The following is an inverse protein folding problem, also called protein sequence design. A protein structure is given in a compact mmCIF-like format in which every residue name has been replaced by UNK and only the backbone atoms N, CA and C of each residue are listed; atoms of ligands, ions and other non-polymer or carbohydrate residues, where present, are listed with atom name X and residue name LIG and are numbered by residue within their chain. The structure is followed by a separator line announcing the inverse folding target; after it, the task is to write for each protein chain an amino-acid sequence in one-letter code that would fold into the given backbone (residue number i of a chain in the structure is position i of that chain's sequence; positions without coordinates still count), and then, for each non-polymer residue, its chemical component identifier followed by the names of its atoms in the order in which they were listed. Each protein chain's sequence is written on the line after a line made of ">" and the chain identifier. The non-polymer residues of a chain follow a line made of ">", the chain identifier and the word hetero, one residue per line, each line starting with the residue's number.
data_IF_692947192767
#
_entry.id   IF_692947192767
#
_cell.length_a   1.000
_cell.length_b   1.000
_cell.length_c   1.000
_cell.angle_alpha   90.00
_cell.angle_beta   90.00
_cell.angle_gamma   90.00
#
_symmetry.space_group_name_H-M   'P 1'
#
loop_
_entity.id
_entity.type
_entity.pdbx_description
1 polymer ?
#
# COMPACT_ATOMS: atom_id res chain seq x y z
N UNK A 1 5.54 -21.73 0.53
CA UNK A 1 5.26 -21.27 2.09
C UNK A 1 4.07 -20.85 2.30
N UNK A 2 3.88 -20.72 4.15
CA UNK A 2 2.36 -20.37 4.91
C UNK A 2 2.85 -19.32 5.51
N UNK A 3 2.70 -18.05 4.25
CA UNK A 3 3.35 -16.61 4.26
C UNK A 3 1.69 -16.25 4.50
N UNK A 4 0.56 -16.88 3.90
CA UNK A 4 -0.52 -16.18 4.29
C UNK A 4 -1.07 -15.61 5.05
N UNK A 5 -0.34 -16.11 6.64
CA UNK A 5 -1.15 -15.70 7.63
C UNK A 5 0.13 -14.89 8.67
N UNK A 6 1.52 -14.41 8.03
CA UNK A 6 2.36 -13.74 8.53
C UNK A 6 2.09 -12.47 9.04
N UNK A 7 0.93 -11.58 8.53
CA UNK A 7 0.92 -10.03 8.99
C UNK A 7 0.17 -10.31 9.93
N UNK A 8 -0.54 -10.67 10.40
CA UNK A 8 -1.08 -10.63 11.70
C UNK A 8 -0.07 -10.72 13.29
N UNK A 9 1.38 -11.64 13.09
CA UNK A 9 2.05 -11.69 13.86
C UNK A 9 2.92 -10.64 13.68
N UNK A 10 2.87 -10.05 13.01
CA UNK A 10 4.00 -8.65 12.65
C UNK A 10 4.10 -8.18 14.08
N UNK A 11 3.34 -7.76 14.19
CA UNK A 11 3.57 -6.83 15.90
C UNK A 11 3.92 -7.59 16.94
N UNK A 12 3.71 -9.26 17.06
CA UNK A 12 5.05 -10.05 18.03
C UNK A 12 5.97 -10.37 17.36
N UNK A 13 5.96 -10.67 16.28
CA UNK A 13 7.52 -10.80 15.76
C UNK A 13 8.90 -9.43 15.97
N UNK A 14 7.60 -7.98 15.72
CA UNK A 14 8.64 -6.97 15.91
C UNK A 14 9.17 -7.09 17.45
N UNK A 15 7.97 -7.56 18.19
CA UNK A 15 8.19 -7.50 19.58
C UNK A 15 9.54 -8.36 20.18
N UNK A 16 8.99 -9.54 19.65
CA UNK A 16 10.52 -10.29 19.74
C UNK A 16 11.46 -10.41 19.29
N UNK A 17 11.82 -9.74 18.30
CA UNK A 17 13.25 -8.74 17.71
C UNK A 17 13.42 -7.43 18.79
N UNK A 18 12.56 -6.65 19.50
CA UNK A 18 13.13 -5.82 20.03
C UNK A 18 13.50 -6.23 20.76
N UNK A 19 12.92 -7.26 21.56
CA UNK A 19 13.60 -7.86 23.03
C UNK A 19 14.82 -8.75 22.92
N UNK A 20 15.44 -9.08 21.34
CA UNK A 20 16.22 -9.79 21.19
C UNK A 20 17.74 -9.56 21.09
N UNK A 21 17.61 -8.11 20.95
CA UNK A 21 19.17 -6.79 20.66
C UNK A 21 19.71 -6.75 19.02
N UNK A 22 18.61 -7.63 18.54
CA UNK A 22 18.89 -6.83 16.96
C UNK A 22 18.07 -5.70 16.93
N UNK A 23 18.33 -4.84 17.11
CA UNK A 23 17.69 -3.27 16.44
C UNK A 23 17.74 -2.67 15.18
N UNK A 24 16.31 -2.98 14.74
CA UNK A 24 16.30 -2.43 13.25
C UNK A 24 16.36 -1.07 13.61
N UNK A 25 16.12 0.06 14.42
CA UNK A 25 16.61 1.12 14.25
C UNK A 25 17.63 1.34 13.66
N UNK A 26 19.22 1.09 13.90
CA UNK A 26 20.29 1.38 13.98
C UNK A 26 21.00 0.45 12.42
N UNK A 27 20.27 0.06 12.16
CA UNK A 27 21.51 -0.39 10.57
C UNK A 27 21.24 0.31 9.59
N UNK A 28 22.79 0.44 9.16
CA UNK A 28 23.47 1.05 8.25
C UNK A 28 22.75 0.08 7.00
N UNK A 29 21.97 1.14 6.20
CA UNK A 29 21.41 0.32 4.99
C UNK A 29 22.02 0.20 4.07
N UNK A 30 23.29 0.76 3.83
CA UNK A 30 24.17 0.60 2.55
C UNK A 30 25.22 -0.19 3.00
N UNK A 31 25.73 -0.74 4.13
CA UNK A 31 25.59 -1.99 4.88
C UNK A 31 25.11 -3.46 3.82
N UNK A 32 25.35 -4.15 3.12
CA UNK A 32 24.88 -5.26 2.60
C UNK A 32 24.90 -6.51 3.56
N UNK A 33 26.03 -6.64 4.30
CA UNK A 33 26.37 -7.59 5.71
C UNK A 33 25.18 -7.74 6.71
N UNK A 34 24.95 -6.11 7.06
CA UNK A 34 24.04 -5.68 8.23
C UNK A 34 22.71 -5.89 7.74
N UNK A 35 22.32 -5.25 6.26
CA UNK A 35 20.90 -5.38 6.55
C UNK A 35 20.62 -6.93 6.26
N UNK A 36 21.77 -7.99 5.53
CA UNK A 36 21.40 -9.52 5.48
C UNK A 36 21.39 -9.93 6.74
N UNK A 37 22.03 -9.55 7.93
CA UNK A 37 22.05 -10.18 9.41
C UNK A 37 20.78 -9.97 10.17
N UNK A 38 20.05 -9.05 9.60
CA UNK A 38 18.64 -8.47 9.86
C UNK A 38 17.32 -9.17 9.52
N UNK A 39 17.65 -9.25 8.10
CA UNK A 39 17.01 -10.46 7.20
C UNK A 39 16.79 -11.62 7.74
N UNK A 40 17.87 -12.15 8.11
CA UNK A 40 18.07 -13.38 8.93
C UNK A 40 17.78 -14.25 10.09
N UNK A 41 17.70 -12.89 10.87
CA UNK A 41 17.02 -12.87 12.36
C UNK A 41 15.30 -12.71 12.20
N UNK A 42 15.28 -11.37 11.12
CA UNK A 42 13.55 -11.73 11.06
C UNK A 42 12.98 -12.73 10.51
N UNK A 43 13.67 -13.86 9.61
CA UNK A 43 13.09 -15.09 9.34
C UNK A 43 13.03 -16.48 10.17
N UNK A 44 14.40 -16.17 11.08
CA UNK A 44 14.82 -16.87 12.07
C UNK A 44 13.40 -16.88 13.01
N UNK A 45 12.85 -15.91 13.74
CA UNK A 45 11.89 -15.29 14.19
C UNK A 45 10.63 -15.85 13.81
N UNK A 46 10.50 -15.30 12.56
CA UNK A 46 9.37 -15.71 11.71
C UNK A 46 8.86 -16.83 11.65
N UNK A 47 9.70 -17.94 11.30
CA UNK A 47 9.92 -19.32 10.82
C UNK A 47 8.98 -20.06 11.39
N UNK A 48 8.91 -20.02 12.92
CA UNK A 48 7.82 -20.50 14.08
C UNK A 48 6.21 -20.69 13.85
N UNK A 49 6.34 -18.31 13.56
CA UNK A 49 4.73 -18.59 13.57
C UNK A 49 4.43 -19.20 12.25
N UNK A 50 4.89 -19.04 11.04
CA UNK A 50 4.82 -19.23 9.78
C UNK A 50 4.52 -21.00 9.46
N UNK A 51 5.00 -22.05 10.72
CA UNK A 51 4.81 -23.05 10.82
C UNK A 51 3.34 -24.01 12.09
N UNK A 52 3.44 -22.73 12.53
CA UNK A 52 2.32 -22.91 14.02
C UNK A 52 0.76 -22.83 13.06
N UNK A 53 0.62 -21.55 12.07
CA UNK A 53 -0.51 -21.54 10.98
C UNK A 53 -0.69 -22.20 10.40
N UNK A 54 0.16 -23.33 10.08
CA UNK A 54 -0.87 -24.57 8.81
C UNK A 54 -1.17 -25.95 9.53
N UNK A 55 -2.09 -25.19 10.41
CA UNK A 55 -3.12 -26.65 11.15
C UNK A 55 -4.12 -25.73 12.07
N UNK A 56 -4.10 -24.31 12.62
CA UNK A 56 -5.45 -24.18 13.15
C UNK A 56 -5.99 -23.05 12.61
N UNK A 57 -7.30 -23.07 13.00
CA UNK A 57 -7.46 -21.71 12.79
C UNK A 57 -7.81 -20.60 13.42
N UNK A 58 -7.26 -19.45 13.76
CA UNK A 58 -7.14 -18.70 14.39
C UNK A 58 -7.96 -17.22 14.18
N UNK A 59 -8.93 -17.23 15.31
CA UNK A 59 -9.95 -16.25 15.42
C UNK A 59 -9.15 -14.62 15.28
N UNK A 60 -8.11 -14.69 15.88
CA UNK A 60 -7.42 -12.98 15.91
C UNK A 60 -6.97 -12.53 14.33
N UNK A 61 -6.63 -14.25 13.37
CA UNK A 61 -6.21 -13.41 11.77
C UNK A 61 -7.94 -13.61 11.40
N UNK A 62 -9.01 -13.66 11.31
CA UNK A 62 -9.76 -13.41 11.07
C UNK A 62 -10.19 -12.13 11.49
N UNK A 63 -10.48 -11.72 12.36
CA UNK A 63 -10.29 -10.55 12.79
C UNK A 63 -9.28 -9.23 11.99
N UNK A 64 -8.58 -9.58 12.31
CA UNK A 64 -7.25 -8.83 11.78
C UNK A 64 -7.43 -8.40 10.46
N UNK A 65 -7.98 -9.51 9.76
CA UNK A 65 -7.76 -9.92 8.05
C UNK A 65 -8.71 -8.72 7.78
N UNK A 66 -10.15 -8.66 8.23
CA UNK A 66 -11.17 -8.23 8.20
C UNK A 66 -11.43 -6.45 8.19
N UNK A 67 -10.30 -6.30 8.74
CA UNK A 67 -10.57 -4.90 8.90
C UNK A 67 -9.22 -3.87 7.92
N UNK A 68 -9.95 -2.52 7.96
CA UNK A 68 -9.06 -1.63 7.69
C UNK A 68 -7.35 -1.67 7.82
N UNK A 69 -6.48 -0.68 6.80
CA UNK A 69 -5.40 -1.05 7.86
C UNK A 69 -5.23 0.56 8.37
N UNK A 70 -4.76 1.05 9.41
CA UNK A 70 -4.75 2.08 10.24
C UNK A 70 -3.92 2.80 8.99
N UNK A 71 -4.09 4.34 9.75
CA UNK A 71 -3.10 5.12 9.04
C UNK A 71 -1.72 5.29 8.87
N UNK A 72 -1.04 4.27 9.97
CA UNK A 72 0.47 4.20 9.71
C UNK A 72 0.70 3.20 8.78
N UNK A 73 0.23 2.49 8.73
CA UNK A 73 0.32 0.70 7.77
C UNK A 73 -0.30 1.18 6.50
N UNK A 74 -1.60 2.06 6.16
CA UNK A 74 -1.36 2.79 4.77
C UNK A 74 -0.75 3.55 4.19
N UNK A 75 0.41 4.48 5.28
CA UNK A 75 1.09 5.26 4.55
C UNK A 75 2.20 4.73 4.48
N UNK A 76 2.69 2.95 5.20
CA UNK A 76 3.94 2.50 4.90
C UNK A 76 3.64 1.79 3.48
N UNK A 77 2.18 1.48 3.52
CA UNK A 77 1.59 1.07 1.76
C UNK A 77 2.21 1.49 0.78
N UNK A 78 1.56 3.26 0.98
CA UNK A 78 1.40 4.03 -0.07
C UNK A 78 2.72 4.46 -0.16
N UNK A 79 3.66 4.51 0.25
CA UNK A 79 5.10 4.69 0.23
C UNK A 79 5.70 4.06 -0.80
N UNK A 80 5.92 2.38 -0.12
CA UNK A 80 6.31 1.78 -0.80
C UNK A 80 6.11 1.28 -2.62
N UNK A 81 4.87 1.71 -2.89
CA UNK A 81 4.10 1.54 -3.59
C UNK A 81 4.35 2.64 -5.02
N UNK A 82 4.51 4.15 -3.95
CA UNK A 82 4.79 5.08 -4.47
C UNK A 82 6.54 5.20 -5.10
N UNK A 83 7.12 4.94 -4.06
CA UNK A 83 9.08 4.50 -4.25
C UNK A 83 9.11 3.49 -5.37
N UNK A 84 7.97 2.33 -5.54
CA UNK A 84 8.53 1.66 -7.21
C UNK A 84 7.94 2.30 -8.16
N UNK A 85 6.92 2.69 -8.22
CA UNK A 85 5.88 2.93 -9.60
C UNK A 85 7.38 4.27 -10.06
N UNK A 86 7.67 5.50 -9.02
CA UNK A 86 7.83 6.75 -9.67
C UNK A 86 8.92 6.69 -9.53
N UNK A 87 9.84 6.43 -10.74
CA UNK A 87 11.26 6.64 -10.65
C UNK A 87 12.34 8.14 -10.53
N UNK A 88 11.37 9.33 -11.16
CA UNK A 88 11.71 10.25 -10.64
C UNK A 88 10.55 11.34 -10.18
N UNK A 89 10.30 11.90 -9.37
CA UNK A 89 9.24 12.24 -8.29
C UNK A 89 9.44 13.96 -8.64
N UNK A 90 10.64 14.24 -9.60
CA UNK A 90 10.59 16.00 -9.50
C UNK A 90 9.90 16.26 -11.18
N UNK A 91 9.39 15.19 -11.74
CA UNK A 91 8.78 14.82 -13.09
C UNK A 91 7.64 15.18 -12.84
N UNK A 92 6.48 14.97 -11.71
CA UNK A 92 5.44 15.25 -11.18
C UNK A 92 5.42 16.76 -10.57
N UNK A 93 4.24 17.05 -10.89
CA UNK A 93 3.88 18.52 -10.40
C UNK A 93 3.54 18.54 -9.07
N UNK A 94 4.13 19.31 -7.85
CA UNK A 94 4.13 19.37 -6.50
C UNK A 94 2.98 19.39 -5.96
N UNK A 95 2.01 19.78 -6.62
CA UNK A 95 0.26 20.31 -6.11
C UNK A 95 -0.39 19.32 -6.32
N UNK A 96 -0.71 18.61 -5.37
CA UNK A 96 -1.71 17.22 -4.57
C UNK A 96 -2.22 17.30 -3.30
N UNK A 97 -3.10 17.95 -2.81
CA UNK A 97 -3.54 17.37 -1.56
C UNK A 97 -4.38 16.68 -1.74
N UNK A 98 -4.72 15.39 -0.72
CA UNK A 98 -5.40 14.15 -1.13
C UNK A 98 -6.25 14.19 0.07
N UNK A 99 -7.66 14.23 -0.28
CA UNK A 99 -8.77 14.26 1.03
C UNK A 99 -9.83 12.87 0.37
N UNK A 100 -9.61 12.55 2.04
CA UNK A 100 -10.22 11.56 2.25
C UNK A 100 -12.38 11.76 2.46
N UNK A 101 -12.69 11.06 2.25
CA UNK A 101 -13.78 10.82 2.38
C UNK A 101 -14.46 9.62 1.94
N UNK A 102 -16.07 8.96 3.35
CA UNK A 102 -16.37 7.54 3.24
C UNK A 102 -16.88 7.24 1.77
N UNK A 103 -16.03 6.95 0.91
CA UNK A 103 -16.89 6.51 -0.18
C UNK A 103 -16.58 5.07 -0.78
N UNK A 104 -17.66 4.49 -1.50
CA UNK A 104 -17.72 3.06 -2.26
C UNK A 104 -17.38 2.83 -2.75
N UNK A 105 -16.82 3.37 -4.20
CA UNK A 105 -15.70 3.32 -4.88
C UNK A 105 -14.35 4.72 -5.21
N UNK A 106 -13.83 4.38 -5.34
CA UNK A 106 -12.68 5.80 -5.73
C UNK A 106 -12.32 5.96 -7.39
N UNK A 107 -12.39 6.72 -8.22
CA UNK A 107 -11.94 6.88 -9.40
C UNK A 107 -11.28 7.92 -9.72
N UNK A 108 -10.34 7.74 -10.35
CA UNK A 108 -9.22 8.78 -10.56
C UNK A 108 -8.78 8.63 -12.08
N UNK A 109 -9.25 9.84 -12.86
CA UNK A 109 -9.06 10.08 -14.23
C UNK A 109 -7.79 10.85 -14.40
N UNK A 110 -6.82 10.55 -14.99
CA UNK A 110 -5.64 11.53 -15.48
C UNK A 110 -5.39 11.51 -16.47
N UNK A 111 -5.39 12.57 -17.44
CA UNK A 111 -4.89 13.42 -18.70
C UNK A 111 -3.65 13.16 -19.27
N UNK A 112 -2.78 13.26 -18.17
CA UNK A 112 -1.10 13.56 -18.55
C UNK A 112 -0.71 11.64 -18.34
N UNK A 113 0.31 11.64 -20.00
CA UNK A 113 0.89 10.01 -19.95
C UNK A 113 1.44 9.74 -19.20
N UNK A 114 2.31 10.20 -18.18
CA UNK A 114 3.50 10.17 -17.44
C UNK A 114 2.31 9.68 -15.78
N UNK A 115 2.23 11.31 -15.74
CA UNK A 115 1.47 10.75 -14.25
C UNK A 115 0.38 9.30 -14.19
N UNK A 116 -0.41 9.03 -15.62
CA UNK A 116 -1.28 8.19 -15.91
C UNK A 116 -0.73 6.78 -15.54
N UNK A 117 0.79 6.51 -15.85
CA UNK A 117 1.17 5.44 -16.16
C UNK A 117 1.57 4.96 -14.87
N UNK A 118 2.36 6.30 -13.96
CA UNK A 118 2.85 6.37 -12.78
C UNK A 118 1.53 5.96 -11.63
N UNK A 119 0.40 5.68 -12.23
CA UNK A 119 -0.86 5.69 -11.07
C UNK A 119 -1.60 4.83 -11.57
N UNK A 120 -1.17 4.05 -12.49
CA UNK A 120 -1.29 2.54 -13.06
C UNK A 120 -0.70 1.68 -12.25
N UNK A 121 0.93 1.50 -12.24
CA UNK A 121 1.86 0.91 -11.95
C UNK A 121 1.50 1.18 -9.91
N UNK A 122 1.11 2.20 -9.58
CA UNK A 122 1.21 2.39 -8.13
C UNK A 122 -0.58 1.69 -7.79
N UNK A 123 -1.17 1.65 -8.47
CA UNK A 123 -2.53 0.99 -7.88
C UNK A 123 -2.42 -0.48 -8.02
N UNK A 124 -1.79 -1.18 -9.07
CA UNK A 124 -1.14 -2.40 -9.17
C UNK A 124 -0.50 -3.24 -7.68
N UNK A 125 0.48 -2.27 -7.48
CA UNK A 125 1.53 -2.43 -6.27
C UNK A 125 1.21 -2.05 -5.20
N UNK A 126 -0.26 -1.04 -4.75
CA UNK A 126 -0.85 -0.94 -3.50
C UNK A 126 -1.85 -2.04 -4.01
N UNK A 127 -2.63 -2.69 -4.29
CA UNK A 127 -3.17 -3.77 -4.00
C UNK A 127 -2.62 -4.99 -3.96
N UNK A 128 -1.39 -5.06 -4.57
CA UNK A 128 -0.07 -6.61 -4.21
C UNK A 128 -0.43 -6.33 -2.86
N UNK A 129 0.41 -5.27 -2.22
CA UNK A 129 0.49 -4.96 -0.59
C UNK A 129 -0.91 -4.91 0.19
N UNK A 130 -2.00 -4.59 0.03
CA UNK A 130 -3.38 -4.74 0.40
C UNK A 130 -3.06 -6.29 0.60
N UNK A 131 -3.29 -6.99 -0.60
CA UNK A 131 -3.55 -8.72 -0.73
C UNK A 131 -3.02 -9.43 0.07
N UNK A 132 -1.37 -8.92 0.16
CA UNK A 132 -0.22 -9.27 1.20
C UNK A 132 -1.00 -9.06 2.35
N UNK A 133 -0.91 -7.88 2.81
CA UNK A 133 -1.29 -7.52 4.75
C UNK A 133 -2.39 -8.05 4.95
N UNK A 134 -3.66 -8.60 3.73
CA UNK A 134 -4.93 -9.30 4.19
C UNK A 134 -5.46 -7.49 4.87
N UNK A 135 -5.51 -6.54 4.32
CA UNK A 135 -6.32 -5.58 4.41
C UNK A 135 -7.04 -5.25 3.73
N UNK A 136 -8.57 -4.97 3.97
CA UNK A 136 -9.29 -4.59 3.09
C UNK A 136 -9.08 -2.75 2.41
N UNK A 137 -9.44 -2.79 0.97
CA UNK A 137 -10.07 -1.41 0.28
C UNK A 137 -11.11 -1.21 -0.31
N UNK A 138 -11.63 -0.32 -0.23
CA UNK A 138 -12.39 0.13 -1.32
C UNK A 138 -12.08 -0.03 -2.91
N UNK A 139 -12.60 -1.14 -3.69
CA UNK A 139 -12.45 -0.67 -5.27
C UNK A 139 -12.10 0.61 -5.60
N UNK A 140 -10.92 0.80 -6.63
CA UNK A 140 -10.67 1.59 -7.00
C UNK A 140 -10.61 1.75 -8.31
N UNK A 141 -9.74 2.42 -8.92
CA UNK A 141 -9.79 2.61 -10.58
C UNK A 141 -8.75 3.66 -10.99
N UNK A 142 -7.86 3.74 -11.59
CA UNK A 142 -7.14 4.91 -12.31
C UNK A 142 -7.13 4.26 -13.99
N UNK A 143 -7.74 5.39 -14.56
CA UNK A 143 -8.21 5.65 -15.88
C UNK A 143 -6.69 7.10 -16.55
N UNK A 144 -6.64 6.48 -17.93
CA UNK A 144 -5.78 7.23 -18.74
C UNK A 144 -6.70 7.83 -19.37
N UNK A 145 -7.30 9.03 -19.47
CA UNK A 145 -8.27 10.02 -20.14
C UNK A 145 -8.30 11.39 -19.65
N UNK A 146 -9.31 12.36 -20.52
CA UNK A 146 -9.82 13.27 -20.32
C UNK A 146 -10.83 13.37 -19.09
N UNK A 147 -10.81 13.46 -18.09
CA UNK A 147 -12.54 13.54 -17.58
C UNK A 147 -13.35 14.58 -17.70
N UNK A 148 -12.90 15.52 -18.69
CA UNK A 148 -14.35 16.43 -19.76
C UNK A 148 -15.04 15.44 -21.18
N UNK A 149 -14.08 14.52 -21.11
CA UNK A 149 -14.73 13.28 -22.68
C UNK A 149 -16.29 13.03 -21.89
N UNK A 150 -17.35 12.91 -23.03
CA UNK A 150 -18.79 12.44 -23.03
C UNK A 150 -18.62 11.11 -22.14
N UNK A 151 -17.73 10.18 -22.55
CA UNK A 151 -17.66 8.55 -22.13
C UNK A 151 -17.36 8.23 -20.81
N UNK A 152 -17.00 9.64 -20.24
CA UNK A 152 -17.23 9.43 -18.66
C UNK A 152 -18.43 9.82 -17.92
N UNK A 153 -19.03 11.21 -18.52
CA UNK A 153 -19.92 11.87 -17.82
C UNK A 153 -21.02 11.12 -17.00
N UNK A 154 -21.22 9.73 -17.60
CA UNK A 154 -22.18 9.07 -16.70
C UNK A 154 -21.49 8.50 -15.88
N UNK A 155 -20.33 7.67 -15.73
CA UNK A 155 -19.44 7.44 -14.70
C UNK A 155 -19.14 8.79 -13.71
N UNK A 156 -19.59 9.85 -13.54
CA UNK A 156 -18.74 11.08 -13.14
C UNK A 156 -20.33 11.66 -12.71
N UNK A 157 -21.26 11.26 -13.03
CA UNK A 157 -22.63 11.59 -12.46
C UNK A 157 -23.03 10.43 -11.74
N UNK A 158 -22.80 9.44 -11.88
CA UNK A 158 -23.27 8.74 -10.89
C UNK A 158 -22.41 8.03 -9.61
N UNK A 159 -21.31 8.81 -9.55
CA UNK A 159 -20.58 8.87 -8.21
C UNK A 159 -21.03 9.51 -7.27
N UNK A 160 -21.62 9.00 -5.99
CA UNK A 160 -22.33 9.79 -4.47
C UNK A 160 -21.70 10.90 -4.45
N UNK A 161 -20.31 10.96 -4.67
CA UNK A 161 -19.37 12.02 -3.65
C UNK A 161 -18.22 12.07 -4.82
N UNK A 162 -17.96 13.17 -5.36
CA UNK A 162 -16.81 13.08 -6.17
C UNK A 162 -15.83 14.32 -6.00
N UNK A 163 -14.67 14.35 -5.50
CA UNK A 163 -13.65 15.04 -4.90
C UNK A 163 -12.79 14.94 -6.56
N UNK A 164 -13.01 16.34 -6.77
CA UNK A 164 -12.50 16.89 -7.91
C UNK A 164 -11.21 17.55 -7.89
N UNK A 165 -10.35 16.37 -8.81
CA UNK A 165 -9.03 17.06 -8.40
C UNK A 165 -8.53 17.50 -10.31
N UNK A 166 -8.62 19.13 -9.89
CA UNK A 166 -8.18 19.77 -11.27
C UNK A 166 -6.62 20.47 -11.17
N UNK A 167 -5.80 19.52 -12.35
CA UNK A 167 -4.96 20.23 -12.74
C UNK A 167 -5.02 21.53 -13.63
N UNK A 168 -4.53 22.69 -12.77
CA UNK A 168 -4.47 23.46 -13.60
C UNK A 168 -3.45 23.31 -14.42
N UNK A 169 -3.29 23.09 -15.70
CA UNK A 169 -2.87 23.65 -17.24
C UNK A 169 -3.29 25.56 -16.89
N UNK A 170 -1.90 25.71 -16.29
CA UNK A 170 -1.06 27.28 -16.65
C UNK A 170 -0.85 27.08 -18.07
N UNK A 171 -2.02 28.49 -18.36
CA UNK A 171 -1.85 28.68 -20.09
C UNK A 171 -0.35 29.08 -19.89
#
# INVERSE_FOLDING_TARGET
>A
MCVKRLPCALPTIFAHLDNGASTFTNVDKSNLEEVRAVIEDFNKVAAPYAKLWKGQTNPAFESWSQDRADVELLTIICSLSFSRAVSNPQLLNNHYAPFSSGVKRSVGIEINDLPARYGSAMGEDFSKWMKWWKKKCRPFQLIHGDMLDEQYRNMITQVKQMTFFSLSLSK
#
